data_IF_609139101058
#
_entry.id   IF_609139101058
#
_cell.length_a   1.000
_cell.length_b   1.000
_cell.length_c   1.000
_cell.angle_alpha   90.00
_cell.angle_beta   90.00
_cell.angle_gamma   90.00
#
_symmetry.space_group_name_H-M   'P 1'
#
loop_
_entity.id
_entity.type
_entity.pdbx_description
1 polymer ?
#
# COMPACT_ATOMS: atom_id res chain seq x y z
N UNK A 1 -11.93 -30.99 13.51
CA UNK A 1 -12.60 -29.86 12.38
C UNK A 1 -12.84 -29.40 13.63
N UNK A 2 -12.64 -28.11 13.87
CA UNK A 2 -13.42 -26.90 14.94
C UNK A 2 -13.74 -25.65 13.99
N UNK A 3 -15.10 -25.50 13.98
CA UNK A 3 -15.60 -24.70 13.07
C UNK A 3 -15.30 -23.40 14.20
N UNK A 4 -14.71 -22.14 13.14
CA UNK A 4 -14.85 -20.78 14.02
C UNK A 4 -16.20 -20.45 13.86
N UNK A 5 -16.82 -20.15 15.00
CA UNK A 5 -17.64 -19.09 15.18
C UNK A 5 -17.72 -17.90 14.52
N UNK A 6 -19.19 -17.26 13.45
CA UNK A 6 -18.46 -16.40 13.13
C UNK A 6 -19.08 -15.06 14.06
N UNK A 7 -18.55 -14.71 15.42
CA UNK A 7 -19.24 -13.33 16.20
C UNK A 7 -19.08 -12.79 15.37
N UNK A 8 -21.04 -12.23 15.35
CA UNK A 8 -21.47 -10.69 14.72
C UNK A 8 -20.61 -9.85 14.90
N UNK A 9 -20.06 -9.22 13.90
CA UNK A 9 -19.12 -7.81 13.76
C UNK A 9 -19.96 -6.49 14.28
N UNK A 10 -19.29 -6.06 15.27
CA UNK A 10 -20.13 -4.66 15.93
C UNK A 10 -20.53 -3.76 14.74
N UNK A 11 -20.49 -3.61 13.76
CA UNK A 11 -20.89 -3.00 12.54
C UNK A 11 -21.67 -3.04 11.73
N UNK A 12 -22.55 -2.50 11.13
CA UNK A 12 -23.69 -2.28 10.71
C UNK A 12 -23.38 -2.30 8.99
N UNK A 13 -23.01 -3.66 8.41
CA UNK A 13 -23.22 -3.36 6.78
C UNK A 13 -23.86 -2.12 6.15
N UNK A 14 -24.97 -2.02 6.29
CA UNK A 14 -25.89 -1.13 5.61
C UNK A 14 -25.24 0.41 5.93
N UNK A 15 -25.47 0.79 7.64
CA UNK A 15 -24.40 1.84 7.35
C UNK A 15 -23.50 2.21 7.26
N UNK A 16 -22.84 1.52 7.00
CA UNK A 16 -20.97 1.68 6.16
C UNK A 16 -21.24 1.43 4.52
N UNK A 17 -22.80 0.87 3.98
CA UNK A 17 -22.80 1.25 2.55
C UNK A 17 -23.60 2.73 2.29
N UNK A 18 -24.43 2.88 3.35
CA UNK A 18 -24.63 4.91 3.05
C UNK A 18 -23.83 5.57 3.04
N UNK A 19 -23.35 5.40 4.15
CA UNK A 19 -21.97 5.84 4.50
C UNK A 19 -20.80 6.49 2.71
N UNK A 20 -20.58 4.64 2.36
CA UNK A 20 -19.60 5.09 1.46
C UNK A 20 -20.24 5.69 0.62
N UNK A 21 -21.34 5.52 0.36
CA UNK A 21 -22.18 6.11 -0.63
C UNK A 21 -22.37 7.61 -0.83
N UNK A 22 -22.28 8.22 0.35
CA UNK A 22 -22.75 9.46 0.67
C UNK A 22 -21.51 10.22 0.67
N UNK A 23 -20.57 9.31 0.61
CA UNK A 23 -19.13 9.74 0.29
C UNK A 23 -18.27 10.12 -0.82
N UNK A 24 -18.89 9.14 -1.72
CA UNK A 24 -18.57 9.07 -3.35
C UNK A 24 -19.27 10.27 -3.61
N UNK A 25 -20.49 9.76 -3.94
CA UNK A 25 -21.20 11.35 -4.02
C UNK A 25 -20.76 12.38 -3.92
N UNK A 26 -20.31 13.15 -2.70
CA UNK A 26 -19.85 14.46 -2.32
C UNK A 26 -18.37 14.55 -2.70
N UNK A 27 -17.18 13.48 -3.42
CA UNK A 27 -16.11 13.56 -3.66
C UNK A 27 -16.62 14.25 -4.93
N UNK A 28 -17.76 13.50 -6.31
CA UNK A 28 -17.78 13.87 -7.05
C UNK A 28 -18.19 15.14 -7.48
N UNK A 29 -19.27 15.78 -6.32
CA UNK A 29 -19.49 17.32 -6.50
C UNK A 29 -18.42 18.07 -6.58
N UNK A 30 -17.39 17.54 -5.17
CA UNK A 30 -16.67 18.35 -4.86
C UNK A 30 -16.05 18.48 -6.02
N UNK A 31 -15.32 17.51 -6.95
CA UNK A 31 -14.23 17.80 -8.14
C UNK A 31 -15.32 18.36 -8.85
N UNK A 32 -16.12 18.89 -9.43
CA UNK A 32 -16.43 19.32 -10.24
C UNK A 32 -16.80 21.03 -10.26
N UNK A 33 -16.75 21.26 -8.49
CA UNK A 33 -16.59 22.41 -8.08
C UNK A 33 -14.85 23.42 -8.45
N UNK A 34 -14.22 22.61 -8.04
CA UNK A 34 -13.05 22.49 -7.97
C UNK A 34 -12.26 22.43 -9.74
N UNK A 35 -12.58 23.54 -10.34
CA UNK A 35 -11.49 23.63 -11.87
C UNK A 35 -9.93 23.32 -11.53
N UNK A 36 -10.23 22.39 -11.20
CA UNK A 36 -8.25 21.73 -11.06
C UNK A 36 -8.12 20.81 -12.42
N UNK A 37 -6.92 21.68 -13.02
CA UNK A 37 -6.53 21.38 -14.31
C UNK A 37 -5.78 19.70 -14.52
N UNK A 38 -5.75 18.96 -13.37
CA UNK A 38 -5.08 18.16 -13.13
C UNK A 38 -5.99 17.22 -12.47
N UNK A 39 -6.22 15.88 -12.78
CA UNK A 39 -7.13 15.14 -12.05
C UNK A 39 -6.09 14.26 -10.78
N UNK A 40 -6.34 14.98 -9.82
CA UNK A 40 -5.80 14.45 -8.55
C UNK A 40 -6.69 12.75 -8.37
N UNK A 41 -6.06 11.92 -7.86
CA UNK A 41 -6.01 10.83 -7.53
C UNK A 41 -6.10 10.62 -6.06
N UNK A 42 -7.90 11.07 -5.79
CA UNK A 42 -8.10 11.31 -4.00
C UNK A 42 -8.33 10.00 -3.44
N UNK A 43 -7.17 9.29 -2.52
CA UNK A 43 -7.57 7.99 -1.64
C UNK A 43 -8.44 7.73 -0.64
N UNK A 44 -9.26 6.98 -0.10
CA UNK A 44 -9.98 7.04 1.14
C UNK A 44 -9.63 6.61 2.07
N UNK A 45 -9.11 7.56 2.99
CA UNK A 45 -8.65 7.06 4.18
C UNK A 45 -9.59 6.56 5.15
N UNK A 46 -9.26 5.45 6.38
CA UNK A 46 -10.21 5.61 7.48
C UNK A 46 -9.27 6.07 8.68
N UNK A 47 -9.73 6.75 9.47
CA UNK A 47 -9.37 7.11 10.26
C UNK A 47 -9.58 6.10 12.11
N UNK A 48 -8.52 5.53 11.88
CA UNK A 48 -8.79 4.88 13.45
C UNK A 48 -8.75 5.66 14.97
N UNK A 49 -9.96 5.83 15.77
CA UNK A 49 -9.82 6.62 16.74
C UNK A 49 -10.27 5.57 18.21
N UNK A 50 -8.82 5.50 19.07
CA UNK A 50 -8.69 4.43 20.03
C UNK A 50 -8.74 5.29 21.09
N UNK A 51 -9.28 4.61 22.20
CA UNK A 51 -10.13 5.16 23.54
C UNK A 51 -8.34 5.28 23.90
N UNK A 52 -7.46 3.98 24.01
CA UNK A 52 -6.42 4.03 24.89
C UNK A 52 -5.51 3.99 23.59
N UNK A 53 -4.00 4.02 23.45
CA UNK A 53 -3.20 3.67 22.47
C UNK A 53 -3.07 1.98 23.01
N UNK A 54 -2.83 1.57 21.49
CA UNK A 54 -2.55 -0.06 21.34
C UNK A 54 -1.11 0.22 22.29
N UNK A 55 -0.97 -1.23 23.27
CA UNK A 55 0.93 -1.14 23.56
C UNK A 55 0.94 -2.25 22.45
N UNK A 56 2.55 -1.34 21.59
CA UNK A 56 3.10 -1.83 20.65
C UNK A 56 4.27 -3.02 21.06
N UNK A 57 4.51 -3.33 22.62
CA UNK A 57 5.68 -3.93 22.77
C UNK A 57 6.97 -3.80 21.99
N UNK A 58 7.17 -2.50 21.74
CA UNK A 58 8.54 -2.30 21.12
C UNK A 58 8.36 -2.52 19.47
N UNK A 59 6.99 -2.86 18.95
CA UNK A 59 7.01 -3.17 17.18
C UNK A 59 7.05 -1.72 16.93
N UNK A 60 7.93 -1.69 15.85
CA UNK A 60 8.14 -0.51 14.86
C UNK A 60 7.66 -1.00 13.29
N UNK A 61 7.72 -2.16 13.39
CA UNK A 61 6.96 -2.94 12.12
C UNK A 61 5.48 -2.77 11.60
N UNK A 62 5.09 -2.30 10.44
CA UNK A 62 3.92 -2.35 10.32
C UNK A 62 3.28 -3.48 10.10
N UNK A 63 1.96 -3.39 10.27
CA UNK A 63 1.13 -4.51 10.18
C UNK A 63 0.30 -4.67 8.69
N UNK A 64 0.62 -5.95 7.94
CA UNK A 64 0.21 -5.91 6.84
C UNK A 64 -1.27 -6.61 6.99
N UNK A 65 -2.17 -5.76 6.46
CA UNK A 65 -3.74 -6.15 6.57
C UNK A 65 -3.69 -7.17 4.83
N UNK A 66 -4.18 -8.48 5.09
CA UNK A 66 -5.13 -9.16 4.18
C UNK A 66 -5.96 -8.45 3.49
N UNK A 67 -6.51 -7.73 2.06
CA UNK A 67 -7.25 -7.48 1.91
C UNK A 67 -8.00 -8.40 0.66
N UNK A 68 -9.18 -8.69 0.97
CA UNK A 68 -9.99 -9.37 -0.35
C UNK A 68 -10.02 -8.84 -1.45
N UNK A 69 -9.99 -7.23 -1.81
CA UNK A 69 -9.53 -6.69 -3.33
C UNK A 69 -8.38 -5.80 -2.78
N UNK A 70 -7.53 -5.87 -4.22
CA UNK A 70 -6.29 -5.15 -4.12
C UNK A 70 -6.38 -3.56 -4.29
N UNK A 71 -6.10 -2.93 -3.82
CA UNK A 71 -6.09 -1.89 -3.76
C UNK A 71 -5.22 -1.03 -5.19
N UNK A 72 -4.11 -2.39 -5.40
CA UNK A 72 -3.45 -1.55 -6.59
C UNK A 72 -3.76 -2.02 -7.70
N UNK A 73 -3.48 -1.55 -9.14
CA UNK A 73 -3.66 -1.66 -10.65
C UNK A 73 -3.63 -3.04 -11.04
N UNK A 74 -3.56 -3.53 -12.10
CA UNK A 74 -3.52 -4.72 -12.04
C UNK A 74 -2.05 -5.26 -12.55
N UNK A 75 -1.16 -4.03 -12.80
CA UNK A 75 -0.01 -4.04 -13.00
C UNK A 75 0.73 -2.88 -12.53
N UNK A 76 1.37 -3.27 -11.46
CA UNK A 76 1.71 -1.94 -10.25
C UNK A 76 3.47 -2.01 -10.72
N UNK A 77 4.28 -0.82 -10.84
CA UNK A 77 5.62 -0.98 -10.83
C UNK A 77 6.30 -1.28 -9.51
N UNK A 78 6.76 -2.76 -9.49
CA UNK A 78 7.06 -3.00 -8.06
C UNK A 78 8.89 -3.02 -7.84
N UNK A 79 8.97 -2.32 -6.32
CA UNK A 79 10.84 -2.31 -6.73
C UNK A 79 10.93 -3.10 -5.16
N UNK A 80 11.56 -4.23 -5.19
CA UNK A 80 12.30 -5.00 -4.37
C UNK A 80 13.34 -4.65 -3.55
N UNK A 81 13.33 -4.45 -2.32
CA UNK A 81 14.84 -4.03 -1.26
C UNK A 81 15.56 -5.37 -0.69
N UNK A 82 16.50 -5.39 -1.19
CA UNK A 82 17.25 -7.03 -0.55
C UNK A 82 18.47 -7.01 0.30
N UNK A 83 18.40 -7.03 1.18
CA UNK A 83 20.05 -7.77 2.29
C UNK A 83 20.72 -7.96 0.62
N UNK A 84 21.80 -7.74 0.27
CA UNK A 84 23.10 -8.07 -0.31
C UNK A 84 23.28 -9.72 0.20
N UNK A 85 23.71 -11.00 -0.85
CA UNK A 85 23.68 -10.48 -1.98
C UNK A 85 22.75 -10.47 -2.81
N UNK A 86 22.22 -9.03 -3.93
CA UNK A 86 21.10 -9.28 -4.78
C UNK A 86 20.65 -9.72 -5.97
N UNK A 87 22.05 -10.97 -6.11
CA UNK A 87 21.91 -11.57 -7.44
C UNK A 87 21.22 -12.69 -7.28
N UNK A 88 21.52 -13.80 -6.14
CA UNK A 88 20.73 -15.23 -5.47
C UNK A 88 18.93 -14.49 -5.38
N UNK A 89 18.59 -13.24 -4.84
CA UNK A 89 17.34 -13.28 -4.62
C UNK A 89 17.00 -13.21 -6.45
N UNK A 90 17.55 -12.61 -7.39
CA UNK A 90 17.43 -11.96 -8.54
C UNK A 90 16.69 -13.66 -9.25
N UNK A 91 17.73 -14.62 -9.09
CA UNK A 91 17.65 -15.92 -9.75
C UNK A 91 16.58 -16.75 -8.92
N UNK A 92 16.69 -16.29 -8.32
CA UNK A 92 15.66 -16.70 -7.23
C UNK A 92 13.69 -16.56 -8.00
N UNK A 93 13.88 -15.19 -8.01
CA UNK A 93 12.59 -14.45 -8.89
C UNK A 93 12.43 -14.89 -10.21
N UNK A 94 13.57 -15.12 -10.90
CA UNK A 94 13.54 -15.96 -12.25
C UNK A 94 12.53 -17.21 -12.61
N UNK A 95 13.29 -18.09 -11.07
CA UNK A 95 12.88 -19.47 -11.38
C UNK A 95 11.78 -19.71 -10.66
N UNK A 96 11.31 -18.58 -10.24
CA UNK A 96 9.67 -18.80 -9.49
C UNK A 96 8.75 -18.29 -10.50
N UNK A 97 9.03 -17.58 -11.92
CA UNK A 97 8.16 -17.09 -12.74
C UNK A 97 7.61 -16.02 -12.59
N UNK A 98 7.88 -15.17 -11.57
CA UNK A 98 7.55 -13.71 -10.94
C UNK A 98 7.51 -12.33 -11.90
N UNK A 99 6.78 -11.98 -12.56
CA UNK A 99 6.79 -11.05 -13.42
C UNK A 99 6.55 -9.47 -12.61
N UNK A 100 5.77 -9.76 -11.72
CA UNK A 100 5.53 -8.11 -11.38
C UNK A 100 6.48 -7.44 -10.50
N UNK A 101 7.78 -8.13 -10.42
CA UNK A 101 8.87 -7.10 -9.89
C UNK A 101 9.64 -6.55 -10.66
N UNK A 102 9.73 -5.75 -11.17
CA UNK A 102 10.31 -4.40 -12.20
C UNK A 102 11.90 -4.32 -11.75
N UNK A 103 11.89 -4.08 -10.11
CA UNK A 103 13.41 -4.29 -10.20
C UNK A 103 13.38 -4.62 -8.71
N UNK A 104 14.76 -4.94 -8.47
CA UNK A 104 15.19 -5.36 -7.26
C UNK A 104 16.76 -4.71 -6.80
N UNK A 105 16.77 -4.01 -5.80
CA UNK A 105 17.75 -3.16 -5.39
C UNK A 105 18.64 -3.84 -3.57
N UNK A 106 19.79 -4.20 -3.85
CA UNK A 106 20.08 -4.39 -2.60
C UNK A 106 20.46 -3.43 -1.69
N UNK A 107 20.59 -3.07 -0.39
CA UNK A 107 21.00 -2.67 0.62
C UNK A 107 22.23 -1.43 0.21
N UNK A 108 23.58 -1.97 0.30
CA UNK A 108 24.76 -1.26 -0.38
C UNK A 108 24.34 -0.41 -1.55
N UNK A 109 23.46 -0.95 -2.57
CA UNK A 109 23.37 0.03 -3.84
C UNK A 109 22.10 0.69 -3.89
N UNK A 110 21.33 0.81 -2.92
CA UNK A 110 20.55 1.71 -2.32
C UNK A 110 21.17 3.25 -1.73
N UNK A 111 21.86 2.69 -0.40
CA UNK A 111 23.09 3.71 -0.08
C UNK A 111 24.00 4.46 -1.05
N UNK A 112 24.22 3.73 -2.18
CA UNK A 112 25.30 4.21 -2.26
C UNK A 112 24.47 5.27 -3.66
N UNK A 113 24.27 4.54 -4.16
CA UNK A 113 23.18 4.87 -5.79
C UNK A 113 21.83 6.43 -5.81
N UNK A 114 21.51 6.45 -3.97
CA UNK A 114 19.95 7.01 -3.46
C UNK A 114 20.83 7.94 -2.41
N UNK A 115 21.81 8.21 -2.33
CA UNK A 115 22.20 8.97 -1.28
C UNK A 115 21.93 10.25 -1.08
N UNK A 116 21.84 11.18 -2.89
CA UNK A 116 20.97 12.31 -2.90
C UNK A 116 19.57 12.22 -2.89
N UNK A 117 19.16 13.57 -2.50
CA UNK A 117 17.93 13.76 -2.01
C UNK A 117 16.98 13.55 -3.89
N UNK A 118 17.39 14.41 -4.68
CA UNK A 118 16.85 14.21 -6.10
C UNK A 118 16.58 12.73 -7.03
N UNK A 119 18.04 11.99 -6.21
CA UNK A 119 18.18 10.77 -6.48
C UNK A 119 16.73 9.76 -5.90
N UNK A 120 16.60 10.25 -4.90
CA UNK A 120 15.74 9.81 -3.62
C UNK A 120 14.02 9.84 -4.54
N UNK A 121 13.93 11.17 -4.48
CA UNK A 121 12.56 11.55 -4.80
C UNK A 121 12.37 10.96 -6.58
N UNK A 122 13.38 10.65 -7.36
CA UNK A 122 12.77 10.02 -8.67
C UNK A 122 13.02 8.80 -8.26
N UNK A 123 13.63 8.00 -7.19
CA UNK A 123 13.03 6.69 -7.34
C UNK A 123 11.65 6.53 -6.53
N UNK A 124 11.65 7.18 -5.60
CA UNK A 124 10.05 7.29 -5.47
C UNK A 124 8.96 7.54 -6.46
N UNK A 125 9.00 7.93 -7.13
CA UNK A 125 8.31 8.77 -8.45
C UNK A 125 8.31 7.52 -9.24
N UNK A 126 9.07 6.53 -9.52
CA UNK A 126 9.31 5.59 -10.39
C UNK A 126 8.20 4.38 -10.08
N UNK A 127 8.70 4.09 -9.03
CA UNK A 127 8.10 2.64 -8.65
C UNK A 127 6.15 3.19 -7.93
N UNK A 128 5.64 2.24 -7.38
CA UNK A 128 4.37 2.05 -7.16
C UNK A 128 4.60 1.82 -5.78
N UNK A 129 4.93 0.64 -5.79
CA UNK A 129 5.09 -0.40 -4.59
C UNK A 129 6.69 -0.53 -3.97
N UNK A 130 7.00 -0.28 -3.29
CA UNK A 130 8.42 -1.43 -2.18
C UNK A 130 8.18 -2.00 -1.19
N UNK A 131 9.25 -3.35 -1.45
CA UNK A 131 8.85 -4.77 -0.64
C UNK A 131 9.90 -4.42 -0.17
#
# INVERSE_FOLDING_TARGET
QTKMSATASPLSVPQVQRAVDALLNHTKITKSKTNQLFEEETPINILFAFKKIPETFGRVQPYMIKLKHPLHKDSPEVCLLVKDPQREVKDKIKALGITCVSKVIGITKLRQKYGQYEAKRQLCSSFDVFL
#
